data_IF_396002003757
#
_entry.id   IF_396002003757
#
_cell.length_a   1.000
_cell.length_b   1.000
_cell.length_c   1.000
_cell.angle_alpha   90.00
_cell.angle_beta   90.00
_cell.angle_gamma   90.00
#
_symmetry.space_group_name_H-M   'P 1'
#
loop_
_entity.id
_entity.type
_entity.pdbx_description
1 polymer ?
#
# COMPACT_ATOMS: atom_id res chain seq x y z
N UNK A 1 3.36 -17.90 -7.17
CA UNK A 1 4.17 -16.71 -7.21
C UNK A 1 4.34 -16.24 -8.33
N UNK A 2 3.52 -15.00 -8.82
CA UNK A 2 3.66 -14.34 -9.79
C UNK A 2 1.99 -13.24 -9.32
N UNK A 3 2.05 -12.15 -8.67
CA UNK A 3 0.76 -11.31 -8.38
C UNK A 3 1.36 -10.68 -7.21
N UNK A 4 1.68 -9.38 -7.58
CA UNK A 4 1.63 -8.39 -6.46
C UNK A 4 -0.10 -7.56 -6.40
N UNK A 5 -1.04 -8.87 -6.58
CA UNK A 5 -2.48 -8.52 -5.86
C UNK A 5 -2.32 -8.16 -4.64
N UNK A 6 -3.24 -7.38 -4.37
CA UNK A 6 -2.95 -6.61 -3.06
C UNK A 6 -3.96 -7.62 -2.19
N UNK A 7 -3.63 -7.88 -0.99
CA UNK A 7 -4.88 -9.30 -0.34
C UNK A 7 -6.28 -8.51 -0.10
N UNK A 8 -6.12 -7.44 0.15
CA UNK A 8 -7.77 -6.25 0.55
C UNK A 8 -7.66 -5.10 -0.41
N UNK A 9 -8.43 -4.77 -0.44
CA UNK A 9 -9.04 -3.57 -1.35
C UNK A 9 -10.06 -3.01 -0.27
N UNK A 10 -9.86 -1.79 0.18
CA UNK A 10 -10.60 -1.14 0.30
C UNK A 10 -10.82 0.46 -0.91
N UNK A 11 -11.96 0.12 -0.99
CA UNK A 11 -12.57 1.49 -2.45
C UNK A 11 -14.06 1.63 -1.43
N UNK A 12 -14.36 3.31 -1.82
CA UNK A 12 -14.91 4.14 -1.23
C UNK A 12 -16.30 3.49 0.47
N UNK A 13 -14.96 3.05 1.10
CA UNK A 13 -14.89 3.42 2.68
C UNK A 13 -15.11 1.19 2.48
N UNK A 14 -15.45 0.72 1.87
CA UNK A 14 -15.95 -0.46 1.71
C UNK A 14 -14.52 -1.68 1.42
N UNK A 15 -14.17 -2.55 2.27
CA UNK A 15 -13.04 -3.41 2.44
C UNK A 15 -13.70 -4.44 1.85
N UNK A 16 -12.77 -4.99 0.37
CA UNK A 16 -12.97 -6.25 -0.40
C UNK A 16 -11.64 -7.09 -0.21
N UNK A 17 -11.95 -8.51 0.28
CA UNK A 17 -11.02 -9.40 0.39
C UNK A 17 -10.80 -10.19 -0.94
N UNK A 18 -8.91 -10.78 -1.26
CA UNK A 18 -8.86 -11.60 -2.32
C UNK A 18 -8.77 -10.63 -3.81
N UNK A 19 -9.67 -10.69 -4.56
CA UNK A 19 -9.94 -10.00 -5.88
C UNK A 19 -10.46 -8.93 -5.99
N UNK A 20 -10.16 -7.64 -7.03
CA UNK A 20 -10.92 -6.51 -6.87
C UNK A 20 -12.34 -6.41 -7.10
N UNK A 21 -12.86 -5.84 -6.54
CA UNK A 21 -14.46 -5.46 -7.02
C UNK A 21 -14.42 -4.94 -8.72
N UNK A 22 -15.35 -5.52 -9.20
CA UNK A 22 -15.62 -5.04 -10.84
C UNK A 22 -15.70 -3.47 -11.12
N UNK A 23 -15.87 -2.91 -10.02
CA UNK A 23 -15.59 -1.59 -9.83
C UNK A 23 -14.73 -0.62 -9.18
N UNK A 24 -13.75 -1.26 -9.28
CA UNK A 24 -12.55 -0.99 -8.71
C UNK A 24 -11.64 0.56 -9.40
N UNK A 25 -11.14 -0.07 -10.58
CA UNK A 25 -11.11 0.88 -11.94
C UNK A 25 -11.08 1.99 -12.10
N UNK A 26 -13.01 2.14 -12.12
CA UNK A 26 -13.98 3.20 -12.26
C UNK A 26 -14.12 4.06 -11.19
N UNK A 27 -13.88 3.01 -10.00
CA UNK A 27 -13.27 4.23 -8.66
C UNK A 27 -12.03 4.88 -8.67
N UNK A 28 -10.93 4.04 -8.37
CA UNK A 28 -9.78 5.16 -8.86
C UNK A 28 -9.59 5.72 -10.03
N UNK A 29 -9.97 5.87 -10.96
CA UNK A 29 -10.37 6.87 -12.00
C UNK A 29 -11.64 8.10 -11.53
N UNK A 30 -12.12 7.67 -11.22
CA UNK A 30 -13.39 8.78 -10.82
C UNK A 30 -12.85 9.71 -9.41
N UNK A 31 -12.37 9.14 -8.53
CA UNK A 31 -11.36 9.08 -7.08
C UNK A 31 -10.72 10.88 -7.27
N UNK A 32 -10.07 9.87 -8.62
CA UNK A 32 -8.37 10.58 -9.03
C UNK A 32 -8.76 11.85 -9.65
N UNK A 33 -9.69 12.43 -10.07
CA UNK A 33 -10.29 12.95 -11.25
C UNK A 33 -10.46 14.49 -10.39
N UNK A 34 -10.26 15.61 -10.29
CA UNK A 34 -11.30 16.93 -10.28
C UNK A 34 -12.53 16.77 -10.63
N UNK A 35 -13.49 17.10 -10.05
CA UNK A 35 -14.31 17.04 -10.04
C UNK A 35 -15.42 18.01 -11.73
N UNK A 36 -14.64 18.80 -11.24
CA UNK A 36 -14.81 20.04 -12.72
C UNK A 36 -14.47 19.24 -13.97
N UNK A 37 -13.36 18.37 -13.59
CA UNK A 37 -13.20 17.98 -14.66
C UNK A 37 -13.64 16.97 -15.20
N UNK A 38 -14.42 16.01 -14.29
CA UNK A 38 -15.63 14.94 -14.49
C UNK A 38 -16.38 15.93 -15.10
N UNK A 39 -17.06 16.94 -14.90
CA UNK A 39 -17.89 17.77 -15.44
C UNK A 39 -17.70 17.95 -16.99
N UNK A 40 -15.90 18.84 -17.34
CA UNK A 40 -15.98 18.94 -18.46
C UNK A 40 -15.97 17.69 -19.58
N UNK A 41 -15.67 16.46 -18.91
CA UNK A 41 -15.44 15.19 -19.69
C UNK A 41 -16.99 14.55 -19.66
N UNK A 42 -17.95 14.84 -18.98
CA UNK A 42 -19.64 14.83 -19.30
C UNK A 42 -20.31 16.26 -20.26
N UNK A 43 -19.56 16.61 -20.40
CA UNK A 43 -20.01 18.08 -21.31
C UNK A 43 -19.75 17.82 -22.66
N UNK A 44 -18.46 17.02 -22.86
CA UNK A 44 -17.64 16.86 -24.24
C UNK A 44 -18.50 15.58 -24.51
N UNK A 45 -18.67 14.38 -23.44
CA UNK A 45 -19.15 13.24 -23.87
C UNK A 45 -20.37 13.28 -24.67
N UNK A 46 -21.41 13.89 -23.97
CA UNK A 46 -22.70 14.37 -24.08
C UNK A 46 -23.03 15.15 -25.78
N UNK A 47 -21.79 16.02 -25.64
CA UNK A 47 -22.19 16.63 -27.05
C UNK A 47 -21.87 15.59 -28.03
N UNK A 48 -20.68 14.76 -27.79
CA UNK A 48 -20.00 13.95 -28.69
C UNK A 48 -21.77 13.34 -29.39
N UNK A 49 -21.87 12.65 -27.75
CA UNK A 49 -22.69 11.45 -28.31
C UNK A 49 -24.19 12.08 -28.92
N UNK A 50 -24.97 13.15 -28.90
CA UNK A 50 -25.90 13.90 -29.31
C UNK A 50 -25.59 14.64 -30.58
N UNK A 51 -24.49 14.82 -31.25
CA UNK A 51 -23.81 15.62 -32.36
C UNK A 51 -23.28 14.70 -33.31
N UNK A 52 -23.51 13.51 -33.28
CA UNK A 52 -22.56 12.31 -34.17
C UNK A 52 -22.73 12.61 -35.96
N UNK A 53 -22.62 14.17 -36.70
CA UNK A 53 -22.37 13.90 -38.26
C UNK A 53 -21.03 13.78 -38.20
N UNK A 54 -20.09 13.00 -38.43
CA UNK A 54 -19.21 12.77 -38.67
C UNK A 54 -18.73 12.02 -39.82
N UNK A 55 -17.55 12.82 -40.15
CA UNK A 55 -17.16 12.23 -41.81
C UNK A 55 -16.93 10.53 -41.18
N UNK A 56 -17.08 9.51 -42.24
CA UNK A 56 -16.82 8.10 -42.50
C UNK A 56 -15.23 8.19 -41.57
N UNK A 57 -13.98 8.92 -42.22
CA UNK A 57 -12.90 8.95 -41.56
C UNK A 57 -12.70 8.81 -39.88
N UNK A 58 -13.54 10.02 -39.63
CA UNK A 58 -13.53 10.43 -38.40
C UNK A 58 -14.27 9.65 -37.57
N UNK A 59 -15.42 8.67 -37.94
CA UNK A 59 -15.88 7.92 -37.23
C UNK A 59 -15.24 6.67 -37.27
N UNK A 60 -14.08 6.18 -37.96
CA UNK A 60 -13.48 4.84 -38.16
C UNK A 60 -12.52 5.54 -36.94
N UNK A 61 -11.99 6.68 -37.16
CA UNK A 61 -10.65 6.75 -36.02
C UNK A 61 -11.72 7.36 -34.51
N UNK A 62 -12.85 7.58 -34.98
CA UNK A 62 -13.53 7.59 -32.85
C UNK A 62 -13.41 6.23 -32.74
N UNK A 63 -14.03 5.26 -33.48
CA UNK A 63 -13.84 3.93 -33.25
C UNK A 63 -13.21 2.72 -32.71
N UNK A 64 -12.16 3.20 -33.48
CA UNK A 64 -10.75 2.46 -33.37
C UNK A 64 -9.98 3.20 -31.79
N UNK A 65 -10.21 4.64 -31.46
CA UNK A 65 -10.14 5.20 -30.09
C UNK A 65 -10.70 4.50 -28.92
N UNK A 66 -11.91 4.39 -29.43
CA UNK A 66 -13.05 3.51 -28.65
C UNK A 66 -12.44 1.94 -28.37
N UNK A 67 -12.16 1.31 -28.96
CA UNK A 67 -12.41 -0.03 -28.89
C UNK A 67 -10.55 -0.21 -28.41
N UNK A 68 -9.62 1.08 -28.09
CA UNK A 68 -8.38 0.71 -27.66
C UNK A 68 -8.87 0.78 -26.76
N UNK A 69 -9.27 2.29 -25.84
CA UNK A 69 -9.78 2.33 -24.56
C UNK A 69 -10.41 1.38 -24.08
N UNK A 70 -11.76 0.73 -24.56
CA UNK A 70 -12.50 -0.46 -23.74
C UNK A 70 -11.29 -1.91 -23.59
N UNK A 71 -10.78 -2.00 -25.10
CA UNK A 71 -9.31 -2.99 -24.88
C UNK A 71 -9.04 -3.27 -23.62
N UNK A 72 -8.33 -1.79 -23.28
CA UNK A 72 -7.82 -1.55 -22.42
C UNK A 72 -8.08 -1.79 -21.00
N UNK A 73 -9.12 -0.87 -20.72
CA UNK A 73 -10.23 -0.65 -19.49
C UNK A 73 -10.54 -2.50 -19.35
N UNK A 74 -10.48 -3.16 -20.07
CA UNK A 74 -11.28 -4.45 -20.20
C UNK A 74 -9.77 -4.93 -19.60
N UNK A 75 -8.57 -5.02 -20.04
CA UNK A 75 -7.13 -5.54 -19.19
C UNK A 75 -7.14 -5.47 -17.95
N UNK A 76 -7.23 -3.69 -17.71
CA UNK A 76 -7.29 -3.35 -16.22
C UNK A 76 -8.26 -4.51 -14.92
N UNK A 77 -9.87 -4.44 -15.52
CA UNK A 77 -10.68 -5.08 -14.91
C UNK A 77 -10.55 -6.54 -14.56
N UNK A 78 -9.87 -7.21 -16.01
CA UNK A 78 -9.66 -8.76 -15.83
C UNK A 78 -7.84 -8.53 -14.98
N UNK A 79 -7.44 -7.81 -14.58
CA UNK A 79 -6.32 -7.61 -14.05
C UNK A 79 -6.42 -7.94 -12.35
N UNK A 80 -5.37 -8.53 -11.88
CA UNK A 80 -5.51 -8.85 -10.14
C UNK A 80 -5.14 -7.99 -9.10
N UNK A 81 -4.35 -6.99 -10.03
CA UNK A 81 -3.58 -5.92 -9.37
C UNK A 81 -4.09 -4.64 -9.09
N UNK A 82 -4.83 -4.11 -8.36
CA UNK A 82 -5.02 -2.38 -8.03
C UNK A 82 -3.60 -1.68 -7.86
N UNK A 83 -2.50 -2.46 -7.48
CA UNK A 83 -1.30 -1.69 -7.42
C UNK A 83 -1.02 -0.57 -7.77
N UNK A 84 0.08 0.29 -7.70
CA UNK A 84 0.02 2.01 -8.25
C UNK A 84 -0.93 2.41 -8.74
N UNK A 85 -2.25 2.17 -8.65
CA UNK A 85 -3.35 3.05 -8.42
C UNK A 85 -3.50 3.74 -10.01
N UNK A 86 -4.15 4.97 -9.94
CA UNK A 86 -4.80 5.64 -11.47
C UNK A 86 -3.95 5.17 -12.48
N UNK A 87 -2.58 5.33 -12.32
CA UNK A 87 -1.01 5.47 -13.07
C UNK A 87 -1.89 4.26 -14.21
N UNK A 88 -1.87 3.28 -13.96
CA UNK A 88 -2.35 2.30 -14.76
C UNK A 88 -3.22 2.74 -16.08
N UNK A 89 -4.48 3.46 -15.64
CA UNK A 89 -5.37 3.74 -15.96
C UNK A 89 -5.00 4.75 -17.08
N UNK A 90 -4.00 5.65 -17.04
CA UNK A 90 -3.57 6.99 -17.70
C UNK A 90 -4.05 6.65 -19.25
N UNK A 91 -3.69 5.33 -19.89
CA UNK A 91 -4.50 5.52 -21.44
C UNK A 91 -5.95 5.28 -21.36
N UNK A 92 -6.31 4.89 -20.73
CA UNK A 92 -7.67 5.27 -20.52
C UNK A 92 -8.42 6.60 -20.51
N UNK A 93 -7.46 7.52 -19.69
CA UNK A 93 -8.30 8.78 -19.13
C UNK A 93 -7.59 9.40 -20.61
N UNK A 94 -6.87 9.66 -21.00
CA UNK A 94 -6.61 10.14 -22.16
C UNK A 94 -7.25 9.94 -23.27
N UNK A 95 -7.61 8.71 -23.63
CA UNK A 95 -8.80 8.37 -24.59
C UNK A 95 -10.08 9.42 -24.41
N UNK A 96 -10.33 9.11 -22.87
CA UNK A 96 -11.80 10.14 -22.42
C UNK A 96 -11.57 11.73 -22.50
N UNK A 97 -10.31 11.92 -22.57
CA UNK A 97 -10.12 13.51 -22.58
C UNK A 97 -9.92 13.87 -24.03
N UNK A 98 -9.34 12.79 -25.30
CA UNK A 98 -9.60 13.14 -26.58
C UNK A 98 -10.68 13.19 -26.74
N UNK A 99 -11.73 12.48 -26.42
CA UNK A 99 -13.26 12.45 -27.02
C UNK A 99 -13.52 13.23 -26.63
N UNK A 100 -13.87 13.93 -25.03
CA UNK A 100 -14.06 14.89 -24.75
C UNK A 100 -13.98 16.14 -25.21
N UNK A 101 -12.87 16.42 -25.87
CA UNK A 101 -12.28 17.29 -26.50
C UNK A 101 -12.87 17.56 -28.10
N UNK A 102 -13.23 16.54 -28.77
CA UNK A 102 -13.59 16.49 -29.77
C UNK A 102 -15.37 16.83 -29.62
N UNK A 103 -16.06 15.95 -28.77
CA UNK A 103 -17.25 16.65 -28.47
C UNK A 103 -17.69 18.27 -28.23
N UNK A 104 -16.10 18.77 -26.99
CA UNK A 104 -16.35 19.90 -27.13
C UNK A 104 -16.66 21.06 -28.39
N UNK A 105 -15.70 20.77 -29.38
CA UNK A 105 -15.05 20.98 -30.19
C UNK A 105 -16.29 21.08 -31.11
N UNK A 106 -17.13 19.88 -31.38
CA UNK A 106 -18.59 19.80 -31.87
C UNK A 106 -19.37 20.64 -31.29
N UNK A 107 -19.55 20.72 -29.88
CA UNK A 107 -20.58 21.71 -29.16
C UNK A 107 -19.68 23.40 -29.70
N UNK A 108 -18.47 24.05 -29.80
CA UNK A 108 -18.09 25.13 -30.60
C UNK A 108 -19.24 25.21 -31.42
N UNK A 109 -18.96 24.22 -32.71
CA UNK A 109 -19.03 24.65 -33.90
C UNK A 109 -20.42 24.76 -34.11
N UNK A 110 -21.33 24.40 -33.42
CA UNK A 110 -22.76 24.75 -33.50
C UNK A 110 -23.37 25.72 -33.31
N UNK A 111 -24.19 25.63 -34.55
CA UNK A 111 -25.92 26.50 -34.46
C UNK A 111 -26.80 26.34 -33.58
N UNK A 112 -26.79 26.92 -32.30
CA UNK A 112 -27.72 26.34 -31.38
C UNK A 112 -28.05 26.55 -30.09
N UNK A 113 -29.13 27.16 -29.48
CA UNK A 113 -29.17 27.04 -28.01
C UNK A 113 -28.42 26.71 -26.44
N UNK A 114 -28.00 26.11 -27.19
CA UNK A 114 -27.21 24.82 -26.11
C UNK A 114 -25.44 25.40 -26.52
N UNK A 115 -25.26 26.11 -27.38
CA UNK A 115 -23.92 26.55 -27.86
C UNK A 115 -23.32 26.96 -26.97
N UNK A 116 -23.95 28.00 -26.69
CA UNK A 116 -23.40 29.15 -25.42
C UNK A 116 -23.40 28.69 -23.80
N UNK A 117 -24.50 28.44 -23.22
CA UNK A 117 -24.64 27.67 -21.70
C UNK A 117 -23.41 26.26 -21.55
N UNK A 118 -23.14 26.07 -22.74
CA UNK A 118 -22.35 24.70 -22.73
C UNK A 118 -21.02 24.51 -22.91
N UNK A 119 -20.53 25.97 -23.14
CA UNK A 119 -19.41 25.99 -23.76
C UNK A 119 -19.07 26.99 -22.77
N UNK A 120 -19.55 28.14 -22.01
CA UNK A 120 -19.20 28.74 -20.47
C UNK A 120 -19.36 27.60 -19.55
N UNK A 121 -20.38 26.69 -19.55
CA UNK A 121 -19.97 25.32 -18.44
C UNK A 121 -19.18 24.44 -18.84
N UNK A 122 -18.68 24.34 -19.83
CA UNK A 122 -17.13 23.82 -20.15
C UNK A 122 -16.09 24.96 -19.31
N UNK A 123 -15.61 25.88 -19.86
CA UNK A 123 -14.71 26.93 -19.71
C UNK A 123 -14.59 26.90 -18.01
N UNK A 124 -15.63 27.19 -17.43
CA UNK A 124 -15.85 27.77 -15.96
C UNK A 124 -15.38 26.12 -15.38
N UNK A 125 -15.84 24.96 -15.86
CA UNK A 125 -15.27 23.85 -15.54
C UNK A 125 -13.72 23.49 -15.52
N UNK A 126 -12.93 23.73 -16.67
CA UNK A 126 -11.67 23.88 -17.26
C UNK A 126 -11.32 24.88 -16.14
N UNK A 127 -11.83 26.15 -15.89
CA UNK A 127 -11.00 26.99 -15.10
C UNK A 127 -10.91 26.94 -13.35
N UNK A 128 -12.00 26.50 -12.93
CA UNK A 128 -12.53 25.36 -11.72
C UNK A 128 -11.37 24.21 -11.49
N UNK A 129 -11.28 23.52 -12.40
CA UNK A 129 -10.57 22.39 -12.30
C UNK A 129 -8.88 22.56 -12.24
N UNK A 130 -7.85 23.91 -12.93
CA UNK A 130 -6.91 24.31 -12.85
C UNK A 130 -6.94 24.95 -11.73
N UNK A 131 -8.05 25.92 -11.10
CA UNK A 131 -7.61 26.77 -10.05
C UNK A 131 -7.74 25.36 -8.73
N UNK A 132 -8.51 24.94 -8.80
CA UNK A 132 -8.09 23.46 -7.91
C UNK A 132 -7.02 22.38 -7.69
N UNK A 133 -6.06 22.61 -8.65
CA UNK A 133 -5.18 21.24 -8.97
C UNK A 133 -3.54 22.21 -9.39
N UNK A 134 -3.83 23.47 -9.76
CA UNK A 134 -2.56 24.05 -9.89
C UNK A 134 -1.40 24.35 -8.70
N UNK A 135 -2.07 24.54 -7.78
CA UNK A 135 -1.92 24.64 -6.20
C UNK A 135 -1.48 23.63 -5.65
N UNK A 136 -1.82 22.29 -5.79
CA UNK A 136 -1.77 21.16 -5.40
C UNK A 136 -0.28 20.52 -5.29
N UNK A 137 0.61 20.50 -4.34
CA UNK A 137 1.81 19.70 -4.36
C UNK A 137 2.14 17.79 -4.81
N UNK A 138 1.07 17.77 -4.16
CA UNK A 138 1.11 16.42 -3.82
C UNK A 138 -0.01 15.75 -4.67
N UNK A 139 0.29 15.81 -6.25
CA UNK A 139 -0.20 15.08 -6.95
C UNK A 139 -0.62 13.63 -7.17
N UNK A 140 0.05 12.75 -6.19
CA UNK A 140 -0.16 11.30 -6.03
C UNK A 140 -1.36 10.69 -4.90
N UNK A 141 -1.11 11.92 -3.61
CA UNK A 141 -2.11 11.98 -3.11
C UNK A 141 -3.26 12.55 -3.60
N UNK A 142 -3.50 13.15 -4.56
CA UNK A 142 -4.90 14.32 -4.94
C UNK A 142 -6.14 13.10 -4.72
N UNK A 143 -6.97 12.97 -4.07
CA UNK A 143 -8.37 12.76 -4.81
C UNK A 143 -9.76 14.41 -4.37
N UNK A 144 -10.65 13.49 -5.37
CA UNK A 144 -11.62 14.19 -5.06
C UNK A 144 -12.03 14.23 -3.88
N UNK A 145 -12.77 15.56 -3.70
CA UNK A 145 -13.48 15.79 -1.96
C UNK A 145 -14.46 14.70 -1.88
N UNK A 146 -15.73 14.47 -3.22
CA UNK A 146 -16.04 13.46 -2.19
C UNK A 146 -15.53 11.79 -2.48
N UNK A 147 -14.04 12.05 -2.83
CA UNK A 147 -13.25 10.68 -2.33
C UNK A 147 -12.82 11.01 -1.19
N UNK A 148 -12.93 11.94 0.03
CA UNK A 148 -12.27 12.79 1.17
C UNK A 148 -11.21 13.47 1.00
N UNK A 149 -10.66 13.88 -0.04
CA UNK A 149 -9.74 14.88 -0.65
C UNK A 149 -8.40 14.29 -0.53
N UNK A 150 -7.28 15.58 -0.17
CA UNK A 150 -5.98 14.78 0.48
C UNK A 150 -6.00 14.32 1.50
N UNK A 151 -6.94 14.94 2.97
CA UNK A 151 -6.86 15.02 4.11
C UNK A 151 -7.57 13.32 4.51
N UNK A 152 -9.02 12.84 3.70
CA UNK A 152 -9.53 11.77 4.51
C UNK A 152 -9.83 11.03 3.09
N UNK A 153 -9.02 10.74 2.05
CA UNK A 153 -8.91 9.70 1.18
C UNK A 153 -8.54 8.43 1.56
N UNK A 154 -7.83 8.44 3.06
CA UNK A 154 -7.58 7.20 3.44
C UNK A 154 -8.28 6.57 4.09
N UNK A 155 -9.61 7.11 4.02
CA UNK A 155 -11.28 6.08 4.62
C UNK A 155 -11.53 5.48 3.84
N UNK A 156 -11.63 6.22 2.40
CA UNK A 156 -12.24 5.42 1.62
C UNK A 156 -11.37 4.40 0.15
N UNK A 157 -10.07 4.81 0.46
CA UNK A 157 -8.95 4.15 0.27
C UNK A 157 -7.66 3.20 0.96
N UNK A 158 -7.53 1.83 0.25
CA UNK A 158 -6.66 1.83 1.06
C UNK A 158 -5.53 1.10 -0.26
N UNK A 159 -4.48 1.85 -0.47
CA UNK A 159 -3.21 1.74 -1.83
C UNK A 159 -2.62 2.99 -1.78
N UNK A 160 -1.13 2.53 -2.27
CA UNK A 160 -0.25 3.38 -2.81
C UNK A 160 -0.70 4.97 -3.55
N UNK A 161 -2.36 5.16 -4.00
CA UNK A 161 -2.40 6.00 -4.23
C UNK A 161 -3.03 7.37 -3.31
N UNK A 162 -3.13 6.46 -1.88
CA UNK A 162 -3.69 7.10 -0.75
C UNK A 162 -1.83 7.97 -0.49
N UNK A 163 -0.93 7.72 -0.27
CA UNK A 163 0.44 8.03 -0.39
C UNK A 163 1.06 7.06 -0.59
N UNK A 164 2.65 7.89 -1.29
CA UNK A 164 3.90 7.27 -1.53
C UNK A 164 5.14 8.09 -0.91
N UNK A 165 4.70 8.66 0.76
CA UNK A 165 5.78 9.12 1.43
C UNK A 165 6.06 10.47 0.81
N UNK A 166 4.95 11.25 0.18
CA UNK A 166 5.20 12.62 -0.09
C UNK A 166 4.80 13.65 0.80
N UNK A 167 4.43 13.03 2.27
CA UNK A 167 4.23 14.08 3.07
C UNK A 167 5.44 14.27 3.98
N UNK A 168 6.55 13.33 3.78
CA UNK A 168 8.09 13.25 4.51
C UNK A 168 8.66 15.16 4.84
N UNK A 169 8.64 15.59 4.10
CA UNK A 169 8.85 17.12 4.47
C UNK A 169 8.04 17.78 5.32
N UNK A 170 6.96 17.70 5.09
CA UNK A 170 6.55 18.14 6.53
C UNK A 170 6.35 18.00 7.80
N UNK A 171 6.33 16.13 8.21
CA UNK A 171 6.97 15.72 8.75
C UNK A 171 8.92 15.86 9.33
N UNK A 172 9.29 16.15 8.43
CA UNK A 172 10.29 16.48 8.58
C UNK A 172 10.79 18.13 9.34
N UNK A 173 10.12 18.91 8.85
CA UNK A 173 10.24 20.18 9.21
C UNK A 173 9.34 20.07 10.78
N UNK A 174 8.50 19.59 10.99
CA UNK A 174 7.97 19.46 12.44
C UNK A 174 8.72 18.89 13.21
N UNK A 175 10.08 17.94 13.22
CA UNK A 175 11.09 16.73 13.34
C UNK A 175 11.68 18.20 13.84
N UNK A 176 12.49 19.17 13.31
CA UNK A 176 13.39 19.95 13.27
C UNK A 176 12.79 21.01 13.81
N UNK A 177 11.30 21.66 14.33
CA UNK A 177 10.86 22.55 15.21
C UNK A 177 9.92 21.81 16.27
N UNK A 178 9.80 20.92 16.52
CA UNK A 178 9.43 20.33 17.85
C UNK A 178 10.01 19.24 18.44
N UNK A 179 10.61 18.18 17.36
CA UNK A 179 10.53 17.13 17.84
C UNK A 179 12.30 17.08 18.82
N UNK A 180 13.21 17.95 18.03
CA UNK A 180 14.57 18.30 17.85
C UNK A 180 14.73 18.80 19.54
N UNK A 181 13.57 19.72 19.95
CA UNK A 181 13.64 20.66 20.73
C UNK A 181 13.78 19.88 22.40
N UNK A 182 12.53 18.68 22.41
CA UNK A 182 12.15 17.96 23.58
C UNK A 182 12.96 17.65 23.55
N UNK A 183 14.13 16.83 22.85
CA UNK A 183 15.22 15.66 23.10
C UNK A 183 14.85 14.04 23.69
N UNK A 184 13.53 14.16 22.93
CA UNK A 184 12.97 12.71 22.74
C UNK A 184 13.20 12.51 21.51
N UNK A 185 13.31 10.92 21.43
CA UNK A 185 13.31 9.95 20.13
C UNK A 185 12.07 9.87 19.17
N UNK A 186 12.35 10.10 17.86
CA UNK A 186 11.30 9.84 16.55
C UNK A 186 11.38 8.63 16.33
N UNK A 187 10.42 7.63 16.17
CA UNK A 187 9.87 6.69 15.59
C UNK A 187 9.03 7.00 14.51
N UNK A 188 9.18 5.90 13.26
CA UNK A 188 8.72 6.20 11.74
C UNK A 188 8.00 4.70 11.55
N UNK A 189 6.69 4.93 11.75
CA UNK A 189 5.75 3.95 10.94
C UNK A 189 5.31 4.48 9.41
N UNK A 190 5.45 5.27 9.28
CA UNK A 190 5.57 5.66 7.93
C UNK A 190 6.10 5.54 7.03
N UNK A 191 5.48 4.92 5.88
CA UNK A 191 6.37 3.93 4.72
C UNK A 191 6.97 5.32 3.96
N UNK A 192 8.17 5.54 4.39
CA UNK A 192 8.56 6.50 2.80
C UNK A 192 10.72 5.75 2.55
N UNK A 193 11.17 5.78 1.39
CA UNK A 193 12.07 5.21 1.24
C UNK A 193 13.23 5.43 1.64
N UNK A 194 14.20 4.58 2.08
CA UNK A 194 15.11 4.81 3.31
C UNK A 194 15.98 5.75 2.51
N UNK A 195 16.45 5.78 1.54
CA UNK A 195 17.35 7.20 1.12
C UNK A 195 16.84 8.53 1.43
N UNK A 196 15.42 8.25 1.27
CA UNK A 196 14.51 9.90 1.61
C UNK A 196 14.46 10.26 3.00
N UNK A 197 14.02 8.95 4.00
CA UNK A 197 13.68 8.82 5.20
C UNK A 197 15.28 9.56 6.27
N UNK A 198 16.59 8.72 5.37
CA UNK A 198 18.00 8.92 5.83
C UNK A 198 18.46 10.37 5.51
N UNK A 199 17.74 11.24 4.05
CA UNK A 199 17.94 12.73 4.00
C UNK A 199 16.69 13.62 4.71
N UNK A 200 16.07 13.28 4.99
CA UNK A 200 14.92 14.18 5.59
C UNK A 200 15.01 13.89 7.29
N UNK A 201 15.04 12.68 7.84
CA UNK A 201 14.99 12.38 9.36
C UNK A 201 16.21 11.78 9.47
N UNK A 202 17.44 12.22 9.83
CA UNK A 202 18.70 11.64 10.07
C UNK A 202 18.72 11.02 11.30
N UNK A 203 18.38 11.56 12.38
CA UNK A 203 17.92 11.44 14.03
C UNK A 203 16.85 10.31 14.05
N UNK A 204 16.24 9.99 13.21
CA UNK A 204 14.74 8.93 13.78
C UNK A 204 15.35 7.63 13.89
N UNK A 205 14.83 6.94 15.18
CA UNK A 205 15.15 5.68 15.79
C UNK A 205 14.02 4.45 15.55
N UNK A 206 14.96 3.16 15.19
CA UNK A 206 14.16 2.16 14.97
C UNK A 206 13.76 1.79 16.48
N UNK A 207 12.64 1.07 16.49
CA UNK A 207 11.97 0.33 17.73
C UNK A 207 13.28 -1.08 18.22
N UNK A 208 13.91 -1.31 17.18
CA UNK A 208 14.90 -2.52 17.51
C UNK A 208 16.05 -2.38 16.74
N UNK A 209 17.33 -2.04 17.18
CA UNK A 209 18.20 -1.75 16.48
C UNK A 209 19.11 -2.54 15.70
N UNK A 210 19.06 -3.81 16.54
CA UNK A 210 19.80 -4.95 15.42
C UNK A 210 19.34 -6.59 16.12
N UNK A 211 19.40 -7.22 15.43
CA UNK A 211 19.61 -8.42 15.87
C UNK A 211 19.88 -9.05 17.33
N UNK A 212 20.86 -8.40 17.62
CA UNK A 212 21.68 -8.23 19.18
C UNK A 212 21.19 -7.29 19.87
N UNK A 213 19.81 -6.68 19.47
CA UNK A 213 18.97 -6.01 20.76
C UNK A 213 18.45 -6.25 22.16
N UNK A 214 18.98 -6.29 23.03
CA UNK A 214 18.52 -6.88 24.52
C UNK A 214 17.24 -6.49 25.05
N UNK A 215 16.69 -4.88 24.93
CA UNK A 215 15.92 -4.46 25.32
C UNK A 215 14.42 -4.80 25.69
N UNK A 216 14.04 -5.71 26.89
CA UNK A 216 12.74 -5.45 27.02
C UNK A 216 11.64 -5.17 26.67
N UNK A 217 10.28 -5.89 26.10
CA UNK A 217 9.50 -5.81 24.97
C UNK A 217 8.92 -4.33 24.70
N UNK A 218 8.29 -4.38 23.77
CA UNK A 218 7.69 -3.44 23.49
C UNK A 218 7.56 -1.61 23.85
N UNK A 219 8.25 -1.39 25.14
CA UNK A 219 7.73 -0.27 25.31
C UNK A 219 9.04 1.05 24.69
N UNK A 220 8.19 1.87 24.43
CA UNK A 220 9.16 3.31 24.15
C UNK A 220 8.80 4.04 24.28
N UNK A 221 9.34 5.52 24.53
CA UNK A 221 8.53 6.80 24.96
C UNK A 221 9.04 7.74 23.82
N UNK A 222 8.42 8.57 23.48
CA UNK A 222 8.94 9.70 22.59
C UNK A 222 7.88 10.13 21.55
N UNK A 223 8.33 10.43 20.29
CA UNK A 223 7.25 10.83 19.13
C UNK A 223 7.28 9.44 18.23
N UNK A 224 6.00 9.47 17.64
CA UNK A 224 5.77 8.41 16.63
C UNK A 224 4.50 8.71 15.56
N UNK A 225 5.12 8.37 14.36
CA UNK A 225 4.44 8.86 13.27
C UNK A 225 4.24 7.78 12.61
N UNK A 226 2.37 7.73 12.89
CA UNK A 226 2.09 6.56 12.12
C UNK A 226 1.27 7.45 10.98
N UNK A 227 0.55 6.82 10.04
CA UNK A 227 -0.65 6.51 8.84
C UNK A 227 -1.82 6.63 9.77
N UNK A 228 -2.61 7.52 9.32
CA UNK A 228 -4.05 7.83 9.56
C UNK A 228 -5.03 6.10 9.77
N UNK A 229 -4.81 5.58 8.66
CA UNK A 229 -5.40 3.79 8.44
C UNK A 229 -5.13 2.96 9.86
N UNK A 230 -4.25 3.37 10.69
CA UNK A 230 -3.87 3.02 11.80
C UNK A 230 -4.53 3.30 12.86
N UNK A 231 -5.05 4.22 12.74
CA UNK A 231 -6.45 4.46 14.03
C UNK A 231 -7.79 3.78 13.96
N UNK A 232 -7.18 3.18 13.13
CA UNK A 232 -8.96 1.88 13.21
C UNK A 232 -8.81 0.39 13.05
N UNK A 233 -9.76 -0.13 13.65
CA UNK A 233 -9.36 -1.75 13.76
C UNK A 233 -9.11 -2.73 12.87
N UNK A 234 -7.86 -3.44 12.42
CA UNK A 234 -8.07 -4.62 11.84
C UNK A 234 -7.98 -5.63 12.51
N UNK A 235 -8.98 -6.06 12.62
CA UNK A 235 -9.33 -7.94 13.28
C UNK A 235 -8.56 -9.21 12.57
N UNK A 236 -7.84 -8.43 11.55
CA UNK A 236 -6.95 -9.88 10.86
C UNK A 236 -5.88 -9.96 11.28
N UNK A 237 -5.45 -9.06 11.51
CA UNK A 237 -3.88 -8.43 12.08
C UNK A 237 -3.90 -8.43 13.58
N UNK A 238 -4.77 -8.94 14.50
CA UNK A 238 -4.99 -8.45 15.61
C UNK A 238 -4.72 -7.52 16.11
N UNK A 239 -5.09 -5.71 15.22
CA UNK A 239 -4.93 -4.86 15.56
C UNK A 239 -6.13 -4.17 16.07
N UNK A 240 -5.84 -3.51 17.37
CA UNK A 240 -6.27 -2.78 18.65
C UNK A 240 -5.99 -1.30 18.28
N UNK A 241 -6.34 -0.10 17.37
CA UNK A 241 -5.90 0.87 17.68
C UNK A 241 -6.03 1.57 19.18
N UNK A 242 -7.37 0.96 20.29
CA UNK A 242 -7.31 1.59 21.47
C UNK A 242 -6.39 1.08 21.91
N UNK A 243 -5.90 -0.10 22.24
CA UNK A 243 -4.37 -0.29 22.91
C UNK A 243 -3.40 0.13 22.54
N UNK A 244 -2.85 0.78 21.05
CA UNK A 244 -1.48 1.40 20.61
C UNK A 244 -1.53 2.55 21.04
N UNK A 245 -2.94 2.87 21.10
CA UNK A 245 -2.78 4.61 21.29
C UNK A 245 -3.57 5.29 22.81
N UNK A 246 -3.81 4.34 23.15
CA UNK A 246 -4.18 4.24 24.68
C UNK A 246 -3.00 5.19 25.40
N UNK A 247 -2.12 5.63 25.23
CA UNK A 247 -1.45 6.69 25.82
C UNK A 247 -0.28 7.40 25.11
N UNK A 248 -0.76 7.78 23.73
CA UNK A 248 -0.61 8.60 22.96
C UNK A 248 -1.42 9.46 22.58
N UNK A 249 -0.90 10.68 22.60
CA UNK A 249 -1.70 11.97 22.58
C UNK A 249 -1.36 12.26 20.63
N UNK A 250 -2.20 12.56 20.00
CA UNK A 250 -2.01 13.40 18.19
C UNK A 250 -1.72 14.85 18.66
N UNK A 251 -1.09 14.99 18.11
CA UNK A 251 -0.17 16.25 18.45
C UNK A 251 0.00 17.45 17.29
N UNK A 252 -0.05 16.58 15.98
CA UNK A 252 0.42 17.11 14.79
C UNK A 252 -0.42 16.35 13.69
N UNK A 253 -1.56 16.51 12.74
CA UNK A 253 -1.84 15.95 11.60
C UNK A 253 -1.29 16.18 10.32
N UNK A 254 -0.77 15.85 9.54
CA UNK A 254 -0.83 16.06 8.11
C UNK A 254 -0.86 15.37 7.07
N UNK A 255 -2.76 15.61 6.43
CA UNK A 255 -3.61 14.82 5.84
C UNK A 255 -4.03 13.60 6.13
N UNK A 256 -3.18 12.09 5.70
CA UNK A 256 -3.84 10.90 6.20
C UNK A 256 -2.24 10.37 7.32
N UNK A 257 -1.49 11.30 7.41
CA UNK A 257 -0.18 11.09 8.59
C UNK A 257 -0.85 12.16 9.88
N UNK A 258 -0.14 11.53 10.80
CA UNK A 258 -0.31 12.15 11.88
C UNK A 258 0.86 11.44 12.92
N UNK A 259 1.31 13.02 13.56
CA UNK A 259 2.01 12.92 14.41
C UNK A 259 1.77 12.97 15.99
N UNK A 260 2.08 11.71 16.81
CA UNK A 260 1.78 11.09 18.11
C UNK A 260 2.83 11.86 19.24
N UNK A 261 2.75 11.49 20.71
CA UNK A 261 3.72 11.67 21.09
C UNK A 261 3.14 11.21 22.26
N UNK A 262 4.13 10.13 23.47
CA UNK A 262 3.76 9.65 25.03
C UNK A 262 4.46 8.22 24.81
N UNK A 263 4.09 7.48 25.10
CA UNK A 263 4.42 6.29 25.42
C UNK A 263 3.78 4.90 24.60
N UNK A 264 4.45 4.42 23.93
CA UNK A 264 4.28 3.03 23.43
C UNK A 264 4.15 1.69 24.02
N UNK A 265 3.49 1.17 24.34
CA UNK A 265 3.38 0.02 25.05
C UNK A 265 2.48 -1.68 23.89
N UNK A 266 3.70 -2.10 22.97
CA UNK A 266 3.21 -3.38 22.22
C UNK A 266 4.01 -3.60 21.92
N UNK A 267 4.33 -5.25 23.06
CA UNK A 267 5.27 -6.58 22.68
C UNK A 267 5.01 -7.02 20.43
N UNK A 268 4.19 -6.99 20.97
CA UNK A 268 4.22 -7.39 18.83
C UNK A 268 4.37 -6.79 18.18
N UNK A 269 4.26 -4.93 18.31
CA UNK A 269 5.44 -4.30 17.70
C UNK A 269 6.91 -4.86 17.17
N UNK A 270 7.46 -4.81 18.70
CA UNK A 270 8.61 -5.25 19.09
C UNK A 270 8.74 -6.60 18.05
N UNK A 271 7.77 -7.94 17.95
CA UNK A 271 8.15 -8.81 17.21
C UNK A 271 8.19 -9.13 16.21
N UNK A 272 7.29 -7.51 15.29
CA UNK A 272 7.50 -7.36 13.78
C UNK A 272 8.70 -6.69 13.65
N UNK A 273 9.15 -5.61 14.50
CA UNK A 273 10.57 -5.19 14.23
C UNK A 273 11.43 -6.17 14.18
N UNK A 274 11.79 -7.10 15.31
CA UNK A 274 12.97 -8.11 15.62
C UNK A 274 12.56 -8.67 14.26
N UNK A 275 11.76 -9.33 13.97
CA UNK A 275 11.21 -10.28 12.48
C UNK A 275 12.19 -9.67 11.17
N UNK A 276 12.32 -8.07 10.98
CA UNK A 276 12.65 -7.29 10.21
C UNK A 276 14.54 -7.40 10.38
N UNK A 277 14.56 -7.19 11.85
CA UNK A 277 16.27 -7.44 11.86
C UNK A 277 16.72 -8.86 11.79
N UNK A 278 16.24 -9.72 12.14
CA UNK A 278 16.59 -11.38 11.36
C UNK A 278 16.51 -11.53 9.97
N UNK A 279 15.44 -11.10 9.48
CA UNK A 279 15.47 -10.69 7.80
C UNK A 279 17.01 -10.25 7.36
N UNK A 280 17.03 -8.85 7.41
CA UNK A 280 18.10 -8.32 7.45
C UNK A 280 19.33 -8.88 7.48
N UNK A 281 19.71 -9.65 9.54
CA UNK A 281 21.07 -10.21 9.07
C UNK A 281 21.26 -11.43 8.82
N UNK A 282 20.40 -12.19 7.43
CA UNK A 282 20.25 -13.08 7.37
C UNK A 282 20.69 -13.03 6.00
N UNK A 283 19.75 -12.31 5.40
CA UNK A 283 19.82 -11.98 3.52
C UNK A 283 20.28 -10.95 3.41
N UNK A 284 20.79 -9.34 4.13
CA UNK A 284 22.04 -8.35 4.04
C UNK A 284 23.20 -8.39 4.17
N UNK A 285 22.89 -9.17 5.34
CA UNK A 285 24.46 -8.69 5.75
C UNK A 285 25.36 -10.51 5.78
N UNK A 286 24.62 -11.43 5.62
CA UNK A 286 24.93 -12.52 5.32
C UNK A 286 25.31 -13.49 6.44
N UNK A 287 24.94 -12.73 7.60
CA UNK A 287 24.63 -13.69 9.19
C UNK A 287 24.31 -15.00 9.09
N UNK A 288 25.27 -15.49 10.00
CA UNK A 288 25.51 -17.37 9.98
C UNK A 288 25.52 -17.89 11.16
N UNK A 289 25.48 -17.23 12.45
CA UNK A 289 25.02 -17.10 13.97
C UNK A 289 23.52 -18.26 13.99
N UNK A 290 22.89 -19.16 13.35
CA UNK A 290 21.82 -19.87 13.63
C UNK A 290 21.80 -20.05 14.76
N UNK A 291 21.94 -19.94 15.86
CA UNK A 291 21.76 -20.14 17.45
C UNK A 291 20.86 -18.77 17.92
N UNK A 292 21.53 -17.57 17.62
CA UNK A 292 20.77 -16.16 17.45
C UNK A 292 19.88 -16.11 17.10
N UNK A 293 19.76 -16.49 15.30
CA UNK A 293 18.71 -16.32 14.64
C UNK A 293 17.27 -17.27 15.40
N UNK A 294 17.65 -18.43 15.36
CA UNK A 294 16.45 -19.31 16.09
C UNK A 294 16.01 -19.08 17.93
N UNK A 295 17.03 -18.56 18.39
CA UNK A 295 16.47 -17.54 20.02
C UNK A 295 15.71 -16.29 19.64
N UNK A 296 16.14 -15.51 18.70
CA UNK A 296 15.00 -14.48 18.10
C UNK A 296 14.03 -14.49 17.67
N UNK A 297 13.86 -15.81 16.85
CA UNK A 297 12.07 -15.81 16.18
C UNK A 297 11.82 -16.34 17.35
N UNK A 298 12.23 -17.66 18.26
CA UNK A 298 11.19 -18.47 19.36
C UNK A 298 10.56 -16.96 20.10
N UNK A 299 10.98 -16.06 20.64
CA UNK A 299 11.06 -14.71 21.14
C UNK A 299 9.57 -13.88 20.07
N UNK A 300 10.20 -14.55 18.68
CA UNK A 300 8.44 -13.16 17.92
C UNK A 300 7.67 -14.49 18.07
N UNK A 301 7.41 -15.25 17.73
CA UNK A 301 6.60 -16.79 17.88
C UNK A 301 6.15 -16.55 19.22
N UNK A 302 6.77 -16.38 20.33
CA UNK A 302 6.03 -16.25 21.62
C UNK A 302 5.05 -15.17 21.49
N UNK A 303 5.53 -13.53 21.04
CA UNK A 303 4.26 -12.79 21.05
C UNK A 303 3.59 -12.43 19.95
N UNK A 304 3.93 -12.93 18.51
CA UNK A 304 3.28 -13.39 17.54
C UNK A 304 2.99 -14.61 16.85
N UNK A 305 2.23 -15.28 17.43
CA UNK A 305 1.85 -16.84 16.98
C UNK A 305 2.12 -17.25 15.41
N UNK A 306 1.07 -16.20 15.34
CA UNK A 306 1.31 -16.33 13.68
C UNK A 306 2.11 -15.35 12.72
N UNK A 307 3.14 -15.05 13.03
CA UNK A 307 4.25 -14.53 12.04
C UNK A 307 5.08 -15.34 11.26
N UNK A 308 4.14 -15.89 10.52
CA UNK A 308 4.49 -17.28 9.57
C UNK A 308 5.80 -17.06 8.83
N UNK A 309 6.55 -16.35 8.49
CA UNK A 309 7.68 -15.54 8.30
C UNK A 309 8.95 -16.39 9.26
N UNK A 310 8.93 -15.78 10.55
CA UNK A 310 9.48 -16.55 11.66
C UNK A 310 9.33 -17.77 11.67
N UNK A 311 8.26 -18.43 11.83
CA UNK A 311 8.11 -20.22 11.81
C UNK A 311 9.27 -20.51 10.84
N UNK A 312 8.87 -20.23 9.65
CA UNK A 312 9.65 -20.71 8.13
C UNK A 312 10.63 -20.53 8.67
N UNK A 313 11.71 -19.40 9.03
CA UNK A 313 13.08 -19.22 9.09
C UNK A 313 13.77 -19.63 10.37
N UNK A 314 12.71 -20.28 11.24
CA UNK A 314 12.95 -20.86 12.56
C UNK A 314 12.97 -22.19 12.21
N UNK A 315 12.57 -22.99 11.08
CA UNK A 315 12.81 -24.34 10.67
C UNK A 315 14.13 -24.57 9.98
N UNK A 316 14.06 -23.19 8.78
CA UNK A 316 15.54 -22.95 8.40
C UNK A 316 16.70 -22.76 9.19
N UNK A 317 16.82 -22.50 10.48
CA UNK A 317 17.59 -22.33 11.63
C UNK A 317 17.84 -23.14 12.49
N UNK A 318 16.91 -23.61 12.79
CA UNK A 318 16.55 -25.32 13.52
C UNK A 318 17.18 -26.51 12.27
N UNK A 319 16.82 -26.77 10.92
CA UNK A 319 17.49 -27.21 10.28
C UNK A 319 19.21 -27.38 10.09
N UNK A 320 19.35 -25.88 10.23
CA UNK A 320 21.06 -25.99 9.71
C UNK A 320 21.71 -26.41 11.77
N UNK A 321 21.14 -25.84 12.34
CA UNK A 321 21.78 -26.65 13.98
C UNK A 321 21.45 -27.88 13.99
N UNK A 322 21.45 -28.60 13.22
CA UNK A 322 20.68 -30.24 13.46
C UNK A 322 19.62 -30.35 14.21
N UNK A 323 18.61 -30.23 14.54
CA UNK A 323 17.63 -30.23 15.56
C UNK A 323 16.37 -30.59 14.98
N UNK A 324 16.36 -31.49 14.19
CA UNK A 324 15.39 -32.15 13.19
C UNK A 324 13.54 -31.44 14.15
N UNK A 325 13.32 -32.51 15.20
CA UNK A 325 12.46 -32.48 15.44
C UNK A 325 11.84 -30.89 15.80
N UNK A 326 12.55 -29.86 16.35
CA UNK A 326 12.40 -28.79 16.10
C UNK A 326 12.06 -27.65 14.89
N UNK A 327 12.73 -28.04 13.61
CA UNK A 327 12.92 -28.10 12.40
C UNK A 327 11.39 -28.22 11.97
N UNK A 328 10.94 -29.52 11.97
CA UNK A 328 9.78 -30.01 11.55
C UNK A 328 8.57 -29.15 12.22
N UNK A 329 8.45 -29.30 13.49
CA UNK A 329 7.46 -28.28 14.21
C UNK A 329 7.18 -26.91 13.78
N UNK A 330 8.87 -26.29 13.94
CA UNK A 330 8.18 -25.13 13.09
C UNK A 330 8.07 -24.98 11.69
N UNK A 331 8.70 -25.86 10.72
CA UNK A 331 7.66 -25.66 9.92
C UNK A 331 6.52 -26.26 9.58
N UNK A 332 6.32 -27.61 10.29
CA UNK A 332 4.28 -27.33 10.50
C UNK A 332 3.72 -26.29 10.92
N UNK A 333 3.93 -25.55 12.21
CA UNK A 333 3.22 -24.11 12.15
C UNK A 333 2.94 -23.45 11.31
N UNK A 334 3.72 -23.31 10.01
CA UNK A 334 3.68 -22.69 8.86
C UNK A 334 2.21 -23.40 8.02
N UNK A 335 2.13 -24.66 8.09
CA UNK A 335 1.29 -24.99 6.98
C UNK A 335 -0.14 -25.50 7.96
N UNK A 336 -0.39 -24.86 9.27
CA UNK A 336 -1.06 -25.11 10.46
C UNK A 336 -2.03 -23.75 10.51
N UNK A 337 -1.29 -22.94 9.79
CA UNK A 337 -2.02 -21.28 10.40
C UNK A 337 -3.04 -21.48 9.11
N UNK A 338 -4.67 -21.11 9.56
CA UNK A 338 -5.33 -20.88 8.71
C UNK A 338 -5.85 -19.08 8.57
N UNK A 339 -5.05 -17.88 9.49
CA UNK A 339 -4.95 -16.68 8.87
C UNK A 339 -5.02 -15.90 7.47
N UNK A 340 -3.87 -16.69 7.06
CA UNK A 340 -4.37 -15.96 5.49
C UNK A 340 -4.03 -17.60 4.50
N UNK A 341 -4.30 -17.25 3.34
CA UNK A 341 -4.75 -18.00 2.05
C UNK A 341 -3.35 -18.20 1.54
N UNK A 342 -2.44 -19.24 1.71
CA UNK A 342 -1.49 -19.57 1.55
C UNK A 342 -1.53 -20.67 0.14
N UNK A 343 -0.26 -19.91 -1.08
CA UNK A 343 -0.59 -20.05 -2.85
C UNK A 343 -0.03 -22.17 -2.44
N UNK A 344 -1.28 -23.04 -3.20
CA UNK A 344 -1.21 -24.02 -2.97
C UNK A 344 0.26 -24.72 -3.43
N UNK A 345 0.90 -24.32 -4.19
CA UNK A 345 2.44 -24.88 -5.05
C UNK A 345 3.28 -24.18 -3.34
N UNK A 346 3.42 -23.47 -2.66
CA UNK A 346 3.93 -23.19 -1.59
C UNK A 346 3.68 -24.50 -0.54
N UNK A 347 2.14 -24.26 -0.15
CA UNK A 347 1.92 -25.54 0.62
C UNK A 347 2.30 -26.89 0.21
N UNK A 348 2.46 -27.10 -0.90
CA UNK A 348 3.11 -28.72 -1.78
C UNK A 348 4.65 -28.75 -1.56
N UNK A 349 5.38 -27.40 -1.56
CA UNK A 349 6.20 -27.71 -1.75
C UNK A 349 6.91 -27.79 -0.18
N UNK A 350 6.32 -27.23 0.89
CA UNK A 350 6.79 -27.46 2.50
C UNK A 350 6.75 -28.48 2.82
N UNK A 351 5.61 -29.17 2.42
CA UNK A 351 4.95 -30.76 2.99
C UNK A 351 5.73 -31.36 2.52
N UNK A 352 6.45 -31.64 1.18
CA UNK A 352 7.48 -32.35 0.47
C UNK A 352 8.45 -32.16 1.43
N UNK A 353 9.23 -30.79 1.85
CA UNK A 353 10.16 -30.62 2.56
C UNK A 353 10.10 -31.04 3.67
N UNK A 354 9.53 -31.15 4.62
CA UNK A 354 8.76 -31.64 6.14
C UNK A 354 9.09 -32.98 5.74
N UNK A 355 8.38 -33.64 4.90
CA UNK A 355 8.87 -35.41 4.86
C UNK A 355 10.27 -35.58 4.21
N UNK A 356 11.12 -34.85 3.52
CA UNK A 356 12.56 -35.35 3.58
C UNK A 356 13.26 -34.93 4.99
N UNK A 357 13.47 -33.94 5.75
CA UNK A 357 13.65 -34.19 6.97
C UNK A 357 13.07 -35.21 7.74
N UNK A 358 12.05 -35.53 7.91
CA UNK A 358 11.47 -36.60 8.28
C UNK A 358 12.41 -38.30 8.32
N UNK A 359 12.45 -38.38 6.84
CA UNK A 359 13.17 -39.31 6.29
C UNK A 359 14.50 -39.30 6.09
N UNK A 360 15.32 -38.46 5.95
CA UNK A 360 16.54 -38.13 6.26
C UNK A 360 17.14 -39.09 6.97
N UNK A 361 18.60 -40.07 6.68
CA UNK A 361 19.31 -40.43 8.04
C UNK A 361 20.53 -39.28 8.24
N UNK A 362 20.95 -38.75 7.79
CA UNK A 362 21.38 -37.43 7.74
C UNK A 362 21.02 -36.09 7.43
N UNK A 363 20.98 -34.82 8.64
CA UNK A 363 20.32 -33.40 7.98
C UNK A 363 21.23 -32.74 7.96
N UNK A 364 22.86 -32.73 7.50
CA UNK A 364 24.35 -32.31 6.99
C UNK A 364 23.91 -32.02 5.55
N UNK A 365 23.21 -33.29 4.79
CA UNK A 365 22.92 -32.74 3.07
C UNK A 365 21.39 -32.23 3.01
N UNK A 366 20.69 -32.02 4.17
CA UNK A 366 19.57 -31.22 3.51
C UNK A 366 19.40 -30.14 3.82
N UNK A 367 19.39 -29.42 2.25
CA UNK A 367 19.42 -27.95 1.85
C UNK A 367 18.39 -27.15 2.93
N UNK A 368 18.61 -26.15 3.68
CA UNK A 368 17.49 -25.44 3.79
C UNK A 368 16.65 -24.84 2.75
N UNK A 369 15.16 -24.44 3.21
CA UNK A 369 14.29 -23.71 1.89
C UNK A 369 14.85 -22.31 1.48
N UNK A 370 14.67 -22.08 0.30
CA UNK A 370 14.65 -20.72 0.16
C UNK A 370 13.86 -20.06 0.37
N UNK A 371 13.89 -18.98 1.17
CA UNK A 371 12.57 -18.18 1.38
C UNK A 371 11.85 -17.51 0.01
N UNK A 372 10.74 -17.76 0.81
CA UNK A 372 9.78 -17.80 -0.44
C UNK A 372 9.27 -16.41 -0.62
N UNK A 373 10.07 -15.10 0.50
CA UNK A 373 9.52 -13.67 0.98
C UNK A 373 11.09 -12.71 0.12
N UNK A 374 11.76 -13.55 -1.10
CA UNK A 374 12.83 -13.16 -1.15
C UNK A 374 12.76 -12.95 -3.19
N UNK A 375 11.59 -12.91 -3.20
CA UNK A 375 11.06 -13.03 -4.65
C UNK A 375 10.22 -11.51 -5.15
#
# INVERSE_FOLDING_TARGET
MDGRGQAEHRLWGVDHAGRPPAHAWPSLVLSKLPLALVVLLLVGGIALAVRLPVSSRARSALAMVLVMAAGYALALLLSKGTYAGIRHALPVLMAMLLLAAVGLSMLWRADGRARVPGMALAVGAWALAVATTLGEPRLYEFHNTLAGGHVDAWRNFRNESVDLGQRIREVARFHDEVVVGSGQPLYLFYRVGEPATRHYLPGERKLVDSIHDEHAFGEWEGWFVFPMPYTEPEPRSDWDPAEIFANLELVQRFGHVGVWQGRLNHPRMWAGSMSARVWEYIYQQGGDDWGLVARRLDQVLALNPHAYFAAFELGNARLRLGEREAAVAAYRRVLEQDRFPMDPDFVARLSAHVQIIEQSSDLAHVSPMRSPFLE
#
